data_IF_624652185120
#
_entry.id   IF_624652185120
#
_cell.length_a   1.000
_cell.length_b   1.000
_cell.length_c   1.000
_cell.angle_alpha   90.00
_cell.angle_beta   90.00
_cell.angle_gamma   90.00
#
_symmetry.space_group_name_H-M   'P 1'
#
loop_
_entity.id
_entity.type
_entity.pdbx_description
1 polymer ?
#
# COMPACT_ATOMS: atom_id res chain seq x y z
N UNK A 1 -9.81 -7.52 -17.17
CA UNK A 1 -9.08 -5.85 -17.23
C UNK A 1 -9.75 -5.50 -15.79
N UNK A 2 -11.00 -4.62 -15.97
CA UNK A 2 -11.35 -4.26 -14.59
C UNK A 2 -11.59 -4.92 -13.82
N UNK A 3 -12.26 -6.81 -14.05
CA UNK A 3 -11.88 -7.68 -12.92
C UNK A 3 -10.63 -7.76 -12.47
N UNK A 4 -9.55 -7.68 -13.25
CA UNK A 4 -8.17 -8.04 -12.23
C UNK A 4 -7.64 -6.87 -11.49
N UNK A 5 -8.50 -5.54 -11.87
CA UNK A 5 -7.74 -4.23 -11.20
C UNK A 5 -8.86 -3.65 -9.87
N UNK A 6 -9.76 -4.16 -9.78
CA UNK A 6 -11.01 -3.13 -9.28
C UNK A 6 -10.47 -2.76 -7.63
N UNK A 7 -10.39 -3.89 -7.42
CA UNK A 7 -9.84 -4.44 -5.49
C UNK A 7 -8.58 -2.93 -5.21
N UNK A 8 -7.58 -2.87 -6.26
CA UNK A 8 -6.26 -2.66 -5.75
C UNK A 8 -6.25 -0.73 -6.68
N UNK A 9 -7.64 -0.82 -7.62
CA UNK A 9 -7.40 0.49 -8.45
C UNK A 9 -8.71 1.58 -7.32
N UNK A 10 -9.35 0.64 -6.58
CA UNK A 10 -10.04 1.66 -4.98
C UNK A 10 -8.93 2.00 -4.63
N UNK A 11 -7.91 1.36 -3.44
CA UNK A 11 -7.11 1.90 -2.66
C UNK A 11 -6.38 3.21 -3.48
N UNK A 12 -5.55 2.93 -4.20
CA UNK A 12 -4.69 3.96 -4.84
C UNK A 12 -5.50 5.04 -5.08
N UNK A 13 -6.81 5.22 -5.88
CA UNK A 13 -7.81 5.97 -5.95
C UNK A 13 -8.11 6.46 -4.74
N UNK A 14 -8.20 5.81 -2.97
CA UNK A 14 -8.40 6.81 -1.98
C UNK A 14 -7.30 7.64 -2.32
N UNK A 15 -5.86 6.98 -2.03
CA UNK A 15 -4.75 7.67 -1.42
C UNK A 15 -4.34 8.83 -2.92
N UNK A 16 -5.53 8.89 -4.08
CA UNK A 16 -4.66 9.74 -5.33
C UNK A 16 -3.72 9.37 -6.08
N UNK A 17 -2.87 7.89 -5.74
CA UNK A 17 -2.19 7.19 -6.46
C UNK A 17 -2.09 6.78 -7.59
N UNK A 18 -3.36 5.79 -7.66
CA UNK A 18 -4.01 5.35 -8.90
C UNK A 18 -3.38 6.05 -10.38
N UNK A 19 -3.10 5.18 -11.26
CA UNK A 19 -2.42 5.68 -12.46
C UNK A 19 -3.01 5.85 -13.29
N UNK A 20 -4.18 6.72 -13.66
CA UNK A 20 -5.22 6.95 -14.71
C UNK A 20 -5.03 8.03 -15.47
N UNK A 21 -4.93 7.89 -16.60
CA UNK A 21 -5.00 8.95 -17.87
C UNK A 21 -6.10 10.16 -17.51
N UNK A 22 -5.44 11.23 -16.45
CA UNK A 22 -6.36 12.39 -16.17
C UNK A 22 -6.79 13.37 -17.48
N UNK A 23 -8.05 13.41 -17.45
CA UNK A 23 -8.29 14.22 -19.01
C UNK A 23 -8.56 15.60 -18.46
N UNK A 24 -8.94 15.88 -17.37
CA UNK A 24 -9.02 17.70 -16.59
C UNK A 24 -7.60 18.12 -15.51
N UNK A 25 -7.39 19.48 -16.11
CA UNK A 25 -6.44 19.79 -14.76
C UNK A 25 -6.66 19.43 -13.90
N UNK A 26 -8.41 19.90 -13.24
CA UNK A 26 -8.98 19.94 -11.55
C UNK A 26 -8.48 18.68 -11.11
N UNK A 27 -8.95 17.52 -12.14
CA UNK A 27 -8.83 16.34 -11.66
C UNK A 27 -7.57 15.80 -10.95
N UNK A 28 -6.65 16.46 -11.87
CA UNK A 28 -5.08 16.39 -11.41
C UNK A 28 -4.78 16.64 -10.74
N UNK A 29 -4.94 18.30 -10.08
CA UNK A 29 -5.47 18.75 -8.84
C UNK A 29 -5.43 18.36 -8.22
N UNK A 30 -6.88 17.41 -8.01
CA UNK A 30 -7.31 17.46 -6.63
C UNK A 30 -6.71 15.79 -6.63
N UNK A 31 -6.13 14.91 -6.80
CA UNK A 31 -5.33 13.32 -7.29
C UNK A 31 -3.92 13.74 -6.29
N UNK A 32 -3.19 14.99 -7.13
CA UNK A 32 -1.94 15.45 -6.20
C UNK A 32 -1.79 16.23 -4.84
N UNK A 33 -3.28 17.00 -4.84
CA UNK A 33 -3.13 17.61 -3.21
C UNK A 33 -3.65 16.20 -2.16
N UNK A 34 -4.54 15.58 -2.51
CA UNK A 34 -4.41 14.21 -1.71
C UNK A 34 -3.36 13.38 -1.37
N UNK A 35 -2.60 13.11 -2.64
CA UNK A 35 -1.49 12.41 -2.33
C UNK A 35 -0.60 13.40 -1.16
N UNK A 36 -0.55 14.89 -1.66
CA UNK A 36 0.67 15.55 -0.75
C UNK A 36 -0.14 15.82 0.67
N UNK A 37 -1.60 15.69 1.07
CA UNK A 37 -2.20 16.48 2.07
C UNK A 37 -1.80 15.15 2.78
N UNK A 38 -2.07 13.73 2.03
CA UNK A 38 -1.45 12.45 3.00
C UNK A 38 -0.35 12.12 3.54
N UNK A 39 0.49 12.65 2.50
CA UNK A 39 2.42 12.60 2.90
C UNK A 39 1.91 13.17 4.02
N UNK A 40 2.05 14.52 3.87
CA UNK A 40 2.09 15.38 5.04
C UNK A 40 1.46 15.19 6.21
N UNK A 41 0.33 14.78 5.62
CA UNK A 41 -0.09 14.19 7.76
C UNK A 41 0.45 12.94 8.17
N UNK A 42 1.13 12.15 7.37
CA UNK A 42 1.88 10.74 7.70
C UNK A 42 3.05 11.11 8.30
N UNK A 43 3.77 12.40 8.05
CA UNK A 43 4.99 12.90 8.74
C UNK A 43 4.99 14.00 10.14
N UNK A 44 3.93 14.11 9.92
CA UNK A 44 3.44 15.25 11.24
C UNK A 44 3.22 14.69 12.30
N UNK A 45 1.73 13.76 12.14
CA UNK A 45 1.58 13.06 12.89
C UNK A 45 2.10 11.56 13.48
N UNK A 46 2.77 11.12 12.48
CA UNK A 46 3.26 10.03 12.62
C UNK A 46 4.41 9.48 12.98
N UNK A 47 5.21 10.20 11.97
CA UNK A 47 7.00 10.02 11.52
C UNK A 47 7.78 10.97 12.66
N UNK A 48 7.01 12.52 12.78
CA UNK A 48 8.17 13.26 13.65
C UNK A 48 7.70 12.98 15.35
N UNK A 49 6.64 12.61 15.79
CA UNK A 49 6.64 12.25 16.89
C UNK A 49 7.12 10.57 17.33
N UNK A 50 6.88 9.79 16.24
CA UNK A 50 8.03 8.84 16.30
C UNK A 50 9.30 8.69 16.27
N UNK A 51 9.97 9.54 15.46
CA UNK A 51 11.66 9.69 15.79
C UNK A 51 11.69 10.15 17.05
N UNK A 52 10.70 11.16 17.86
CA UNK A 52 10.99 12.23 18.64
C UNK A 52 10.62 11.35 20.08
N UNK A 53 9.85 10.26 19.99
CA UNK A 53 9.90 9.09 20.91
C UNK A 53 11.63 8.40 20.68
N UNK A 54 11.95 7.86 19.64
CA UNK A 54 13.32 7.34 19.39
C UNK A 54 14.34 7.87 19.83
N UNK A 55 14.24 9.28 20.15
CA UNK A 55 15.60 10.19 20.88
C UNK A 55 15.31 9.92 22.12
N UNK A 56 13.91 10.00 22.58
CA UNK A 56 13.71 10.49 24.13
C UNK A 56 14.25 8.63 24.89
N UNK A 57 13.82 7.44 24.17
CA UNK A 57 13.95 6.20 24.57
C UNK A 57 15.55 5.91 24.19
N UNK A 58 16.55 6.26 23.56
CA UNK A 58 17.53 6.02 23.19
C UNK A 58 18.55 5.67 24.84
N UNK A 59 18.68 3.91 24.20
CA UNK A 59 19.67 3.69 25.03
C UNK A 59 18.88 2.49 25.62
N UNK A 60 17.64 2.28 25.38
CA UNK A 60 17.03 1.14 25.75
C UNK A 60 16.72 0.22 24.63
N UNK A 61 17.17 -0.79 24.16
CA UNK A 61 17.29 -1.65 23.13
C UNK A 61 16.01 -2.19 22.69
N UNK A 62 15.05 -2.67 23.66
CA UNK A 62 14.61 -3.00 23.58
C UNK A 62 12.72 -2.39 23.14
N UNK A 63 12.64 -1.02 23.82
CA UNK A 63 12.15 0.02 23.36
C UNK A 63 12.45 0.61 22.39
N UNK A 64 13.21 0.70 21.84
CA UNK A 64 13.92 1.14 20.77
C UNK A 64 13.66 0.17 19.47
N UNK A 65 14.01 -1.48 19.87
CA UNK A 65 13.04 -2.40 18.34
C UNK A 65 12.16 -2.41 17.95
N UNK A 66 11.10 -2.01 19.73
CA UNK A 66 9.68 -2.17 19.52
C UNK A 66 9.34 -0.60 18.93
N UNK A 67 9.89 0.57 18.73
CA UNK A 67 9.76 2.04 17.96
C UNK A 67 10.03 1.65 16.74
N UNK A 68 11.24 0.76 16.59
CA UNK A 68 11.91 1.09 14.86
C UNK A 68 10.72 0.36 14.36
N UNK A 69 10.44 -1.02 14.77
CA UNK A 69 9.66 -1.78 13.70
C UNK A 69 8.56 -0.80 12.84
N UNK A 70 8.16 0.27 13.79
CA UNK A 70 6.73 0.55 13.13
C UNK A 70 7.30 2.02 12.56
N UNK A 71 8.35 2.73 13.09
CA UNK A 71 8.88 3.85 12.44
C UNK A 71 10.05 4.07 11.42
N UNK A 72 10.26 2.32 11.04
CA UNK A 72 10.41 2.28 9.68
C UNK A 72 9.73 2.02 8.58
N UNK A 73 8.64 1.14 9.04
CA UNK A 73 7.63 0.99 8.14
C UNK A 73 6.58 2.07 7.88
N UNK A 74 6.39 3.05 8.81
CA UNK A 74 6.18 4.28 8.28
C UNK A 74 7.14 5.07 7.23
N UNK A 75 8.08 5.18 7.66
CA UNK A 75 9.59 5.87 6.97
C UNK A 75 9.20 5.42 5.30
N UNK A 76 9.49 4.02 5.33
CA UNK A 76 8.88 3.36 3.76
C UNK A 76 8.03 3.48 2.95
N UNK A 77 6.70 3.26 3.80
CA UNK A 77 5.35 4.02 3.35
C UNK A 77 5.63 5.15 2.52
N UNK A 78 5.85 6.37 3.23
CA UNK A 78 6.27 7.76 3.06
C UNK A 78 6.89 7.68 1.75
N UNK A 79 8.18 6.92 1.86
CA UNK A 79 8.98 7.07 0.37
C UNK A 79 8.65 6.57 -1.08
N UNK A 80 7.32 5.27 -0.27
CA UNK A 80 7.16 4.62 -1.64
C UNK A 80 6.31 4.95 -2.28
N UNK A 81 5.31 5.78 -0.98
CA UNK A 81 4.26 7.14 -1.66
C UNK A 81 4.94 8.08 -2.52
N UNK A 82 5.88 8.56 -2.31
CA UNK A 82 6.55 9.87 -3.07
C UNK A 82 6.92 9.30 -4.24
N UNK A 83 7.78 8.21 -4.40
CA UNK A 83 8.94 7.01 -5.37
C UNK A 83 7.12 6.83 -6.61
N UNK A 84 5.95 6.47 -6.04
CA UNK A 84 4.94 6.25 -6.86
C UNK A 84 4.83 7.67 -7.44
N UNK A 85 3.80 8.51 -7.00
CA UNK A 85 3.71 9.89 -7.29
C UNK A 85 4.85 10.47 -8.49
N UNK A 86 5.85 10.69 -8.27
CA UNK A 86 6.51 11.02 -8.95
C UNK A 86 6.95 10.24 -10.06
N UNK A 87 6.62 8.80 -10.47
CA UNK A 87 6.78 8.00 -11.41
C UNK A 87 5.87 7.50 -12.46
N UNK A 88 4.43 8.42 -11.54
CA UNK A 88 2.96 8.08 -12.22
C UNK A 88 2.98 8.19 -13.62
N UNK A 89 3.66 9.12 -13.85
CA UNK A 89 3.40 9.34 -15.86
C UNK A 89 4.16 7.87 -16.73
N UNK A 90 5.15 7.74 -16.25
CA UNK A 90 5.77 6.19 -16.23
C UNK A 90 4.63 5.50 -16.28
N UNK A 91 4.12 5.08 -15.60
CA UNK A 91 3.26 4.02 -15.22
C UNK A 91 2.09 4.18 -15.71
N UNK A 92 1.48 5.23 -16.14
CA UNK A 92 -0.22 5.39 -17.11
C UNK A 92 0.40 4.48 -18.38
N UNK A 93 1.66 4.53 -19.50
CA UNK A 93 1.12 4.22 -20.39
C UNK A 93 1.62 2.16 -20.14
N UNK A 94 2.41 2.17 -18.76
CA UNK A 94 2.09 0.58 -18.94
C UNK A 94 0.75 0.02 -18.57
N UNK A 95 -0.35 0.86 -17.61
CA UNK A 95 -1.57 0.60 -17.78
C UNK A 95 -2.14 0.42 -18.61
N UNK A 96 -1.84 1.18 -19.50
CA UNK A 96 -2.48 1.25 -20.84
C UNK A 96 -2.24 -0.28 -21.66
N UNK A 97 -1.11 -0.42 -21.66
CA UNK A 97 -0.78 -1.36 -22.34
C UNK A 97 -1.21 -2.53 -22.01
N UNK A 98 -1.27 -2.88 -20.39
CA UNK A 98 -2.13 -3.94 -19.79
C UNK A 98 -3.15 -4.42 -19.86
N UNK A 99 -4.10 -2.69 -20.35
CA UNK A 99 -5.54 -2.85 -20.99
C UNK A 99 -5.72 -3.63 -22.01
N UNK A 100 -4.69 -3.18 -23.01
CA UNK A 100 -5.12 -3.49 -24.55
C UNK A 100 -4.59 -5.04 -24.61
N UNK A 101 -3.20 -5.22 -24.05
CA UNK A 101 -3.26 -6.72 -23.93
C UNK A 101 -4.40 -7.68 -23.36
N UNK A 102 -5.25 -6.91 -22.22
CA UNK A 102 -6.53 -7.66 -21.61
C UNK A 102 -7.64 -8.05 -22.77
N UNK A 103 -7.60 -7.03 -24.03
CA UNK A 103 -9.09 -7.00 -24.56
C UNK A 103 -8.21 -7.30 -26.29
N UNK A 104 -6.92 -7.43 -26.50
CA UNK A 104 -6.52 -7.93 -27.70
C UNK A 104 -7.25 -9.53 -27.88
N UNK A 105 -7.44 -9.84 -28.96
CA UNK A 105 -7.98 -11.45 -29.31
C UNK A 105 -6.86 -12.34 -29.10
N UNK A 106 -7.00 -13.64 -28.38
CA UNK A 106 -6.73 -14.52 -27.72
C UNK A 106 -7.11 -16.12 -28.20
N UNK A 107 -6.23 -17.02 -28.23
CA UNK A 107 -6.41 -18.42 -28.42
C UNK A 107 -7.49 -18.39 -26.86
N UNK A 108 -8.49 -19.43 -26.64
CA UNK A 108 -8.58 -20.02 -25.75
C UNK A 108 -7.72 -20.18 -24.76
N UNK A 109 -6.75 -20.73 -24.99
CA UNK A 109 -5.15 -21.37 -24.19
C UNK A 109 -4.99 -20.22 -23.59
N UNK A 110 -4.45 -18.73 -24.38
CA UNK A 110 -4.02 -17.98 -24.20
C UNK A 110 -4.55 -16.81 -22.72
N UNK A 111 -6.06 -17.06 -23.40
CA UNK A 111 -6.94 -16.39 -22.11
C UNK A 111 -7.07 -17.21 -21.02
N UNK A 112 -7.04 -18.32 -21.04
CA UNK A 112 -6.76 -19.47 -19.83
C UNK A 112 -5.49 -18.89 -18.95
N UNK A 113 -4.34 -18.78 -19.50
CA UNK A 113 -2.65 -18.35 -18.90
C UNK A 113 -3.21 -17.14 -17.78
N UNK A 114 -3.87 -16.19 -18.40
CA UNK A 114 -3.95 -14.51 -18.20
C UNK A 114 -4.86 -14.61 -16.98
N UNK A 115 -5.74 -15.01 -16.98
CA UNK A 115 -6.93 -15.97 -16.04
C UNK A 115 -6.30 -16.33 -14.99
N UNK A 116 -5.80 -17.55 -14.81
CA UNK A 116 -4.69 -17.88 -13.87
C UNK A 116 -4.19 -17.15 -12.87
N UNK A 117 -2.96 -16.57 -13.66
CA UNK A 117 -1.78 -15.17 -13.25
C UNK A 117 -2.72 -14.36 -12.41
N UNK A 118 -4.02 -13.36 -13.51
CA UNK A 118 -4.87 -12.89 -12.46
C UNK A 118 -5.01 -13.17 -11.09
N UNK A 119 -6.11 -14.23 -11.13
CA UNK A 119 -6.09 -15.10 -10.10
C UNK A 119 -5.39 -15.21 -8.76
N UNK A 120 -4.18 -15.18 -9.07
CA UNK A 120 -2.80 -15.28 -8.24
C UNK A 120 -2.84 -14.50 -7.70
N UNK A 121 -2.93 -13.20 -8.72
CA UNK A 121 -2.41 -11.66 -8.17
C UNK A 121 -3.87 -10.84 -6.96
N UNK A 122 -5.02 -11.80 -7.44
CA UNK A 122 -6.46 -11.26 -6.55
C UNK A 122 -6.33 -12.07 -5.52
N UNK A 123 -6.01 -13.32 -5.29
CA UNK A 123 -5.58 -14.00 -4.15
C UNK A 123 -4.49 -13.32 -3.08
N UNK A 124 -3.47 -13.10 -3.90
CA UNK A 124 -2.29 -12.21 -3.07
C UNK A 124 -2.72 -10.68 -2.42
N UNK A 125 -3.59 -10.31 -3.48
CA UNK A 125 -4.51 -9.09 -2.77
C UNK A 125 -5.34 -9.27 -1.93
N UNK A 126 -6.04 -10.41 -1.76
CA UNK A 126 -6.81 -10.88 -0.60
C UNK A 126 -6.46 -10.48 0.72
N UNK A 127 -5.59 -11.98 0.61
CA UNK A 127 -4.48 -12.09 1.31
C UNK A 127 -3.76 -10.86 2.30
N UNK A 128 -2.64 -10.00 1.19
CA UNK A 128 -2.79 -8.99 2.07
C UNK A 128 -3.39 -8.39 2.45
N UNK A 129 -4.50 -7.48 2.48
CA UNK A 129 -5.68 -6.66 2.72
C UNK A 129 -6.55 -7.10 3.98
N UNK A 130 -6.42 -8.44 4.15
CA UNK A 130 -7.09 -9.25 5.00
C UNK A 130 -6.35 -9.04 6.42
N UNK A 131 -4.45 -9.84 5.94
CA UNK A 131 -3.66 -9.37 7.04
C UNK A 131 -3.51 -8.14 7.52
N UNK A 132 -3.27 -7.08 6.36
CA UNK A 132 -3.39 -5.95 7.05
C UNK A 132 -4.64 -5.41 8.05
N UNK A 133 -5.96 -5.82 7.70
CA UNK A 133 -7.52 -5.65 8.49
C UNK A 133 -6.94 -6.00 9.79
N UNK A 134 -6.43 -7.81 10.13
CA UNK A 134 -6.16 -8.34 10.95
C UNK A 134 -5.12 -7.62 11.98
N UNK A 135 -4.03 -6.86 11.28
CA UNK A 135 -3.08 -5.86 12.22
C UNK A 135 -3.48 -4.62 12.40
N UNK A 136 -4.63 -4.00 11.75
CA UNK A 136 -4.76 -2.57 12.03
C UNK A 136 -5.88 -2.83 13.59
N UNK A 137 -6.49 -4.02 13.33
CA UNK A 137 -7.48 -4.63 14.25
C UNK A 137 -6.70 -4.67 15.64
N UNK A 138 -5.40 -5.37 15.94
CA UNK A 138 -4.59 -5.82 16.73
C UNK A 138 -3.89 -4.56 17.03
N UNK A 139 -3.47 -3.43 16.51
CA UNK A 139 -3.09 -2.39 16.88
C UNK A 139 -3.81 -1.09 17.79
N UNK A 140 -4.97 -1.19 16.94
CA UNK A 140 -5.76 -0.01 16.92
C UNK A 140 -6.86 -0.27 18.20
N UNK A 141 -7.57 -1.51 18.33
CA UNK A 141 -8.41 -1.87 19.55
C UNK A 141 -7.93 -2.09 20.94
N UNK A 142 -7.10 -3.10 21.24
CA UNK A 142 -6.67 -3.02 22.67
C UNK A 142 -6.34 -2.03 23.44
N UNK A 143 -5.85 -0.86 22.71
CA UNK A 143 -5.41 0.56 23.38
C UNK A 143 -7.17 1.42 23.89
N UNK A 144 -7.62 1.01 22.79
CA UNK A 144 -9.30 1.65 23.82
C UNK A 144 -10.00 1.11 24.52
N UNK A 145 -9.35 -0.42 25.15
CA UNK A 145 -9.71 -1.12 26.84
C UNK A 145 -8.50 -0.82 27.49
N UNK A 146 -7.67 -0.19 27.27
CA UNK A 146 -6.78 0.61 28.00
C UNK A 146 -5.27 -0.86 28.45
N UNK A 147 -5.57 -1.83 27.28
CA UNK A 147 -4.33 -2.86 27.18
C UNK A 147 -3.51 -2.55 26.08
N UNK A 148 -2.11 -2.86 26.49
CA UNK A 148 -1.03 -2.65 25.91
C UNK A 148 -1.14 -3.19 25.14
N UNK A 149 -0.20 -3.40 23.48
CA UNK A 149 0.37 -4.43 22.99
C UNK A 149 1.64 -4.41 22.74
N UNK A 150 2.30 -3.21 23.10
CA UNK A 150 3.46 -2.70 22.93
C UNK A 150 4.48 -2.80 24.22
N UNK A 151 5.66 -2.73 23.97
CA UNK A 151 6.31 -2.44 24.78
C UNK A 151 6.43 -0.56 25.15
N UNK A 152 5.97 -0.53 26.66
CA UNK A 152 5.71 0.88 27.20
C UNK A 152 6.49 1.38 28.32
N UNK A 153 6.84 2.52 28.47
CA UNK A 153 7.40 3.24 29.13
C UNK A 153 7.02 4.42 29.64
N UNK A 154 7.09 5.15 31.09
CA UNK A 154 6.62 6.70 30.91
C UNK A 154 7.33 7.74 30.85
N UNK A 155 8.31 7.39 30.02
CA UNK A 155 8.84 8.82 29.15
C UNK A 155 8.05 9.00 27.83
N UNK A 156 7.57 8.32 27.26
CA UNK A 156 6.81 7.75 25.77
C UNK A 156 5.43 7.89 26.15
N UNK A 157 4.48 7.54 27.18
CA UNK A 157 3.14 7.28 27.03
C UNK A 157 3.13 7.69 28.96
N UNK A 158 3.28 8.29 29.04
CA UNK A 158 2.46 8.54 30.54
C UNK A 158 0.99 8.96 30.79
N UNK A 159 0.42 7.42 31.28
CA UNK A 159 -1.11 7.70 31.11
C UNK A 159 -1.43 6.47 30.55
N UNK A 160 -2.64 6.39 29.15
CA UNK A 160 -3.44 5.59 28.54
C UNK A 160 -2.75 5.44 27.82
N UNK A 161 -2.70 4.09 26.97
CA UNK A 161 -2.36 3.51 26.15
C UNK A 161 -2.30 4.15 25.00
N UNK A 162 -1.50 4.02 23.77
CA UNK A 162 -1.47 4.96 22.59
C UNK A 162 -1.18 3.43 21.33
N UNK A 163 -1.66 3.89 20.70
CA UNK A 163 -1.57 2.58 18.90
C UNK A 163 0.04 2.25 18.90
N UNK A 164 1.17 3.79 18.78
CA UNK A 164 2.18 3.86 18.45
C UNK A 164 2.77 4.83 19.70
N UNK A 165 4.07 4.27 19.93
CA UNK A 165 5.12 4.79 20.92
C UNK A 165 5.30 6.36 20.15
N UNK A 166 4.88 7.04 20.74
CA UNK A 166 5.28 8.55 19.43
C UNK A 166 5.55 9.59 21.28
N UNK A 167 6.40 10.49 21.08
CA UNK A 167 6.56 11.45 22.05
C UNK A 167 5.47 12.96 21.33
N UNK A 168 4.61 13.25 21.40
CA UNK A 168 4.43 15.01 21.18
C UNK A 168 4.91 16.35 21.73
N UNK A 169 4.89 17.08 21.36
CA UNK A 169 5.65 18.47 21.70
C UNK A 169 4.33 19.27 23.04
N UNK A 170 3.31 18.44 23.17
CA UNK A 170 1.98 18.93 23.63
C UNK A 170 1.84 17.74 24.57
N UNK A 171 1.06 18.18 25.89
CA UNK A 171 0.68 17.33 26.73
C UNK A 171 -0.36 16.00 26.21
N UNK A 172 0.10 15.05 25.78
CA UNK A 172 -1.21 14.04 25.67
C UNK A 172 -1.75 13.09 26.68
N UNK A 173 -1.48 13.45 28.12
CA UNK A 173 -2.08 12.66 29.09
C UNK A 173 -3.44 13.79 29.50
N UNK A 174 -4.02 15.10 29.68
CA UNK A 174 -4.79 15.48 29.57
C UNK A 174 -5.77 15.51 28.43
N UNK A 175 -7.00 15.37 28.85
CA UNK A 175 -8.38 15.56 27.78
C UNK A 175 -8.70 16.94 27.26
N UNK A 176 -8.77 16.81 25.85
CA UNK A 176 -9.46 16.37 24.52
C UNK A 176 -8.03 16.01 23.99
N UNK A 177 -6.75 16.33 24.28
CA UNK A 177 -4.95 15.95 23.18
C UNK A 177 -5.13 14.65 23.53
N UNK A 178 -5.37 13.56 23.95
CA UNK A 178 -5.42 12.34 24.31
C UNK A 178 -5.99 12.12 23.10
N UNK A 179 -7.69 12.23 23.37
CA UNK A 179 -8.60 11.45 22.39
C UNK A 179 -8.02 12.04 20.63
N UNK A 180 -7.71 13.07 20.42
CA UNK A 180 -7.34 13.56 19.68
C UNK A 180 -6.26 13.16 18.75
N UNK A 181 -5.14 12.87 19.18
CA UNK A 181 -3.74 12.06 19.09
C UNK A 181 -4.18 10.70 18.92
N UNK A 182 -4.92 10.05 19.87
CA UNK A 182 -5.59 8.52 19.25
C UNK A 182 -6.14 8.71 18.03
N UNK A 183 -7.15 9.06 18.16
CA UNK A 183 -7.76 8.98 16.61
C UNK A 183 -7.12 9.48 15.31
N UNK A 184 -6.26 10.25 15.59
CA UNK A 184 -5.10 10.76 14.49
C UNK A 184 -4.32 9.70 14.26
N UNK A 185 -3.75 8.86 15.43
CA UNK A 185 -3.11 7.44 14.72
C UNK A 185 -3.55 6.40 14.26
N UNK A 186 -5.15 6.22 15.27
CA UNK A 186 -6.38 5.38 14.36
C UNK A 186 -6.52 5.42 12.81
N UNK A 187 -6.39 6.93 12.54
CA UNK A 187 -6.79 7.06 10.97
C UNK A 187 -4.99 7.00 10.30
N UNK A 188 -4.22 7.02 10.73
CA UNK A 188 -3.14 7.45 9.82
C UNK A 188 -2.30 6.03 9.31
N UNK A 189 -2.36 5.36 10.91
CA UNK A 189 -1.97 3.33 10.76
C UNK A 189 -2.82 3.07 9.52
N UNK A 190 -3.97 2.98 9.34
CA UNK A 190 -4.28 2.49 8.40
C UNK A 190 -4.17 2.91 6.92
N UNK A 191 -4.00 4.43 7.06
CA UNK A 191 -3.54 4.91 5.70
C UNK A 191 -2.24 4.71 5.27
N UNK A 192 -1.08 4.19 6.15
CA UNK A 192 -0.14 4.26 5.77
C UNK A 192 0.35 2.54 5.42
N UNK A 193 -0.21 1.88 6.20
CA UNK A 193 -0.49 0.10 5.57
C UNK A 193 -1.69 0.24 3.99
N UNK A 194 -2.46 0.67 3.59
CA UNK A 194 -3.20 1.28 2.91
C UNK A 194 -1.84 1.21 1.64
N UNK A 195 -1.45 2.46 2.43
CA UNK A 195 -0.53 2.55 0.98
C UNK A 195 0.70 1.80 0.50
N UNK A 196 1.21 1.15 1.63
CA UNK A 196 2.00 0.32 1.32
C UNK A 196 2.11 -1.25 0.88
N UNK A 197 0.58 -1.64 1.05
CA UNK A 197 0.21 -3.02 0.50
C UNK A 197 -0.58 -2.58 -0.33
N UNK A 198 -1.14 -1.41 -1.14
CA UNK A 198 -1.64 -1.06 -2.34
C UNK A 198 -0.59 -0.75 -3.67
N UNK A 199 0.48 -0.59 -3.11
CA UNK A 199 1.71 0.10 -4.22
C UNK A 199 1.87 -1.61 -4.23
N UNK A 200 2.14 -2.51 -3.52
CA UNK A 200 2.63 -3.76 -3.70
C UNK A 200 2.23 -4.55 -4.61
N UNK A 201 0.61 -4.65 -4.03
CA UNK A 201 -0.25 -5.27 -5.15
C UNK A 201 -0.26 -4.84 -6.24
N UNK A 202 0.02 -3.18 -6.72
CA UNK A 202 -0.11 -3.04 -7.71
C UNK A 202 1.51 -3.45 -8.73
N UNK A 203 2.36 -3.78 -7.80
CA UNK A 203 3.58 -4.35 -8.33
C UNK A 203 3.28 -5.69 -9.32
N UNK A 204 2.29 -6.68 -7.79
CA UNK A 204 2.79 -7.84 -8.16
C UNK A 204 1.50 -7.91 -9.19
N UNK A 205 0.43 -7.34 -9.14
CA UNK A 205 -0.74 -7.71 -10.39
C UNK A 205 0.36 -7.29 -11.94
N UNK A 206 0.96 -6.48 -11.93
CA UNK A 206 2.06 -5.84 -12.65
C UNK A 206 3.05 -6.96 -13.12
N UNK A 207 3.69 -7.94 -12.29
CA UNK A 207 4.25 -8.86 -12.51
C UNK A 207 3.65 -10.26 -13.27
N UNK A 208 2.48 -10.33 -12.16
CA UNK A 208 1.67 -11.76 -12.75
C UNK A 208 0.80 -11.47 -14.24
N UNK A 209 0.96 -10.19 -14.65
CA UNK A 209 0.66 -10.02 -16.19
C UNK A 209 1.73 -10.30 -17.19
N UNK A 210 2.63 -9.70 -16.91
CA UNK A 210 3.80 -10.06 -17.30
C UNK A 210 4.23 -12.04 -17.27
N UNK A 211 4.29 -12.33 -16.31
CA UNK A 211 4.34 -14.09 -16.27
C UNK A 211 3.11 -14.43 -17.08
N UNK A 212 1.69 -14.00 -17.46
CA UNK A 212 1.04 -14.20 -18.18
C UNK A 212 1.32 -13.76 -19.38
N UNK A 213 1.56 -13.03 -20.28
CA UNK A 213 2.15 -13.00 -21.32
C UNK A 213 3.38 -13.86 -21.62
N UNK A 214 4.11 -14.21 -20.85
CA UNK A 214 5.49 -14.84 -21.38
C UNK A 214 5.35 -16.47 -21.08
N UNK A 215 4.02 -16.73 -20.16
CA UNK A 215 3.39 -18.42 -20.42
C UNK A 215 2.58 -18.62 -22.06
N UNK A 216 2.05 -17.25 -22.32
CA UNK A 216 1.54 -17.58 -23.67
C UNK A 216 2.67 -17.35 -24.92
N UNK A 217 3.67 -17.16 -24.57
CA UNK A 217 4.73 -16.83 -25.67
C UNK A 217 5.57 -18.06 -25.48
N UNK A 218 5.95 -18.81 -24.44
CA UNK A 218 6.11 -19.92 -24.11
C UNK A 218 5.25 -21.12 -25.16
N UNK A 219 3.95 -21.20 -24.95
CA UNK A 219 2.73 -21.69 -25.54
C UNK A 219 3.24 -21.66 -27.11
N UNK A 220 3.25 -20.22 -27.61
CA UNK A 220 3.68 -20.39 -29.26
C UNK A 220 5.38 -20.81 -29.79
N UNK A 221 5.80 -20.44 -29.02
CA UNK A 221 7.25 -20.90 -29.55
C UNK A 221 7.46 -22.51 -29.01
N UNK A 222 6.52 -23.04 -28.50
CA UNK A 222 6.86 -24.66 -28.23
C UNK A 222 5.56 -25.30 -29.28
N UNK A 223 4.92 -24.15 -30.13
CA UNK A 223 3.70 -24.99 -31.33
C UNK A 223 4.16 -24.30 -32.73
N UNK A 224 5.11 -24.07 -32.52
CA UNK A 224 5.67 -23.30 -33.87
C UNK A 224 5.38 -23.91 -35.40
N UNK A 225 5.64 -24.93 -35.33
CA UNK A 225 5.25 -25.75 -35.79
C UNK A 225 3.67 -26.03 -36.66
N UNK A 226 3.05 -26.03 -35.27
CA UNK A 226 1.58 -25.68 -36.12
C UNK A 226 1.08 -24.19 -36.43
N UNK A 227 2.12 -23.28 -36.19
CA UNK A 227 2.03 -22.27 -37.43
C UNK A 227 2.26 -21.69 -38.26
N UNK A 228 3.32 -22.52 -38.74
CA UNK A 228 4.08 -22.83 -39.59
C UNK A 228 3.70 -22.85 -41.22
N UNK A 229 3.31 -24.55 -40.68
CA UNK A 229 2.38 -25.28 -41.84
C UNK A 229 0.84 -24.58 -42.21
N UNK A 230 0.84 -23.10 -41.34
CA UNK A 230 -0.50 -22.83 -42.23
C UNK A 230 -0.80 -21.70 -43.49
N UNK A 231 0.56 -21.66 -44.08
CA UNK A 231 0.83 -21.31 -45.39
C UNK A 231 0.74 -22.29 -46.38
N UNK A 232 0.65 -23.42 -46.29
CA UNK A 232 0.85 -25.10 -47.32
C UNK A 232 -0.55 -25.38 -47.47
N UNK A 233 -1.82 -25.27 -47.16
CA UNK A 233 -2.71 -25.71 -47.47
C UNK A 233 -3.86 -24.57 -47.80
#
# INVERSE_FOLDING_TARGET
FEWAVNLNRFTLNLLGLWPKTVRNSRQKLICNSRVFITSLGMIFFIIIPCIHSLIKIFGDMLLMLDNLQFTLAGISSVIRIINFWWKKEAIIPIMNMFAKDWIKPKSAQGRNFMIRRAQSARTLLICSYSIMGITCIYITIPPIFGMTIRLTSNITDPGRPMPLQTHYIYDITKSPQYEFTFISQAIYIPIAMMAYVGIDNFLSLLIFHICGQLDILQNRLTHLDKYENYHKV
#
